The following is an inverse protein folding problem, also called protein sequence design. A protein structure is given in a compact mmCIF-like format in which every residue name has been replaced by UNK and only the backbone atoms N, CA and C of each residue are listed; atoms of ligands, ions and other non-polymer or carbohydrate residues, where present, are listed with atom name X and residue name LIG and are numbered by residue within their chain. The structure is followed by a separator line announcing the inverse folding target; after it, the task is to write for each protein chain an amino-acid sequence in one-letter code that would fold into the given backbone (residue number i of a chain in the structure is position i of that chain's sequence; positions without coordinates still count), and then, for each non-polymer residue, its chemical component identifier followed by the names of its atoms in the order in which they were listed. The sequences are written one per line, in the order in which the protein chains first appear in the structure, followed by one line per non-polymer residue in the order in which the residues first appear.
data_IF_274624142805
#
_entry.id   IF_274624142805
#
_cell.length_a   1.000
_cell.length_b   1.000
_cell.length_c   1.000
_cell.angle_alpha   90.00
_cell.angle_beta   90.00
_cell.angle_gamma   90.00
#
_symmetry.space_group_name_H-M   'P 1'
#
loop_
_entity.id
_entity.type
_entity.pdbx_description
1 polymer ?
#
# COMPACT_ATOMS: atom_id res chain seq x y z
N UNK A 1 5.00 -0.26 31.26
CA UNK A 1 6.08 0.06 32.20
C UNK A 1 6.42 -1.13 32.11
N UNK A 2 7.39 -1.70 32.04
CA UNK A 2 8.92 -0.70 31.52
C UNK A 2 10.17 -2.03 30.69
N UNK A 3 10.89 -1.57 29.68
CA UNK A 3 12.30 -1.84 29.43
C UNK A 3 12.49 -2.74 29.41
N UNK A 4 12.92 -3.39 28.02
CA UNK A 4 14.17 -3.95 27.78
C UNK A 4 15.30 -3.56 28.04
N UNK A 5 16.35 -4.26 28.94
CA UNK A 5 17.53 -4.31 27.82
C UNK A 5 18.33 -5.32 27.05
N UNK A 6 19.06 -4.81 26.17
CA UNK A 6 20.31 -5.70 25.98
C UNK A 6 21.32 -6.58 26.41
N UNK A 7 22.05 -7.50 26.28
CA UNK A 7 23.20 -8.23 26.71
C UNK A 7 24.61 -7.15 26.09
N UNK A 8 25.50 -6.60 27.23
CA UNK A 8 26.70 -6.46 26.69
C UNK A 8 27.92 -7.17 27.40
N UNK A 9 28.86 -7.61 27.13
CA UNK A 9 30.20 -8.64 27.04
C UNK A 9 30.81 -8.57 28.65
N UNK A 10 31.00 -9.76 29.03
CA UNK A 10 32.31 -10.28 29.44
C UNK A 10 33.46 -10.89 28.92
N UNK A 11 34.43 -10.34 29.01
CA UNK A 11 35.43 -11.12 28.71
C UNK A 11 36.09 -12.01 29.97
N UNK A 12 36.67 -13.23 29.74
CA UNK A 12 37.71 -13.93 30.89
C UNK A 12 38.62 -14.46 30.56
N UNK A 13 40.19 -14.03 30.94
CA UNK A 13 41.03 -14.68 31.25
C UNK A 13 42.37 -14.04 31.26
N UNK A 14 42.87 -13.78 33.07
CA UNK A 14 44.38 -13.28 33.57
C UNK A 14 45.02 -14.10 33.82
N UNK A 15 46.07 -13.56 33.82
CA UNK A 15 47.54 -13.96 34.48
C UNK A 15 47.93 -15.36 34.93
N UNK A 16 49.10 -15.35 34.17
CA UNK A 16 50.79 -15.68 34.43
C UNK A 16 50.77 -16.98 35.34
N UNK A 17 52.38 -17.24 35.02
CA UNK A 17 53.58 -17.84 35.38
C UNK A 17 53.44 -19.27 36.37
N UNK A 18 55.01 -19.76 36.37
CA UNK A 18 55.91 -20.50 36.62
C UNK A 18 56.48 -21.63 36.08
N UNK A 19 57.64 -21.93 36.71
CA UNK A 19 58.89 -21.90 35.79
C UNK A 19 59.46 -23.49 35.79
N UNK A 20 60.56 -23.83 35.10
CA UNK A 20 61.34 -24.78 35.19
C UNK A 20 61.67 -25.73 34.73
N UNK A 21 62.73 -25.77 33.47
CA UNK A 21 63.81 -27.16 33.54
C UNK A 21 63.27 -28.74 32.45
N UNK A 22 63.74 -28.71 32.05
CA UNK A 22 64.80 -30.25 31.32
C UNK A 22 64.64 -30.79 30.01
N UNK A 23 65.38 -30.64 28.98
CA UNK A 23 66.85 -31.59 28.67
C UNK A 23 65.95 -32.09 27.21
N UNK A 24 66.35 -31.59 25.85
CA UNK A 24 67.22 -32.09 24.89
C UNK A 24 67.01 -33.63 23.64
N UNK A 25 66.90 -33.52 23.10
CA UNK A 25 67.64 -34.38 21.59
C UNK A 25 67.11 -33.81 20.50
N UNK A 26 67.46 -32.76 20.07
CA UNK A 26 68.34 -33.24 17.68
C UNK A 26 67.77 -33.93 17.22
N UNK A 27 67.59 -33.15 16.02
CA UNK A 27 68.19 -33.77 14.57
C UNK A 27 68.25 -32.68 13.35
N UNK A 28 69.19 -31.28 13.22
CA UNK A 28 70.30 -31.75 12.26
C UNK A 28 68.89 -31.86 10.54
N UNK A 29 68.81 -30.79 9.76
CA UNK A 29 69.87 -29.55 9.15
C UNK A 29 69.25 -29.02 8.61
N UNK A 30 69.16 -27.39 7.71
CA UNK A 30 70.02 -26.48 7.60
C UNK A 30 69.61 -25.76 6.55
N UNK A 31 70.32 -24.71 6.14
CA UNK A 31 70.01 -23.43 4.98
C UNK A 31 69.96 -24.24 4.00
N UNK A 32 69.17 -23.34 3.38
CA UNK A 32 68.88 -22.95 1.80
C UNK A 32 68.40 -21.42 1.76
N UNK A 33 69.71 -20.33 1.22
CA UNK A 33 69.07 -18.77 1.11
C UNK A 33 68.01 -19.05 -0.14
N UNK A 34 67.34 -17.47 -0.48
CA UNK A 34 66.81 -17.19 -1.09
C UNK A 34 65.49 -17.71 -1.60
N UNK A 35 64.57 -17.05 -1.05
CA UNK A 35 63.74 -15.94 -2.42
C UNK A 35 62.72 -15.66 -2.20
N UNK A 36 62.90 -14.23 -2.01
CA UNK A 36 61.50 -12.97 -1.65
C UNK A 36 61.04 -12.93 -2.87
N UNK A 37 59.83 -13.41 -3.50
CA UNK A 37 58.89 -13.75 -4.63
C UNK A 37 57.69 -12.67 -4.38
N UNK A 38 58.51 -11.17 -5.45
CA UNK A 38 57.43 -10.43 -5.67
C UNK A 38 56.79 -10.65 -5.92
N UNK A 39 55.67 -11.11 -5.58
CA UNK A 39 54.07 -11.19 -6.49
C UNK A 39 53.47 -10.25 -7.72
N UNK A 40 53.70 -10.15 -8.65
CA UNK A 40 53.62 -9.32 -9.25
C UNK A 40 52.01 -8.60 -9.20
N UNK A 41 52.03 -7.29 -9.41
CA UNK A 41 50.35 -6.46 -9.10
C UNK A 41 49.20 -7.21 -10.22
N UNK A 42 49.57 -7.99 -11.16
CA UNK A 42 48.57 -8.15 -12.48
C UNK A 42 47.61 -8.91 -11.58
N UNK A 43 47.88 -10.28 -10.82
CA UNK A 43 46.36 -11.33 -10.84
C UNK A 43 45.71 -10.62 -9.83
N UNK A 44 45.98 -9.89 -8.51
CA UNK A 44 45.00 -9.44 -8.00
C UNK A 44 43.75 -8.31 -8.62
N UNK A 45 44.06 -8.25 -9.48
CA UNK A 45 42.95 -6.89 -10.04
C UNK A 45 41.85 -7.78 -11.10
N UNK A 46 42.18 -9.38 -11.59
CA UNK A 46 41.23 -10.54 -12.28
C UNK A 46 40.66 -11.33 -11.14
N UNK A 47 41.42 -11.35 -9.45
CA UNK A 47 40.64 -12.28 -8.80
C UNK A 47 39.39 -11.07 -8.21
N UNK A 48 39.54 -9.59 -8.30
CA UNK A 48 38.35 -8.91 -7.55
C UNK A 48 37.47 -8.64 -8.61
N UNK A 49 37.60 -8.65 -10.10
CA UNK A 49 36.58 -8.96 -11.00
C UNK A 49 35.63 -9.52 -11.17
N UNK A 50 36.43 -10.64 -11.08
CA UNK A 50 35.76 -11.55 -11.02
C UNK A 50 34.69 -12.06 -9.19
N UNK A 51 35.04 -11.75 -8.32
CA UNK A 51 34.22 -11.30 -7.25
C UNK A 51 33.36 -10.73 -7.04
N UNK A 52 33.76 -9.14 -7.70
CA UNK A 52 32.66 -8.37 -7.84
C UNK A 52 31.55 -8.44 -9.20
N UNK A 53 31.97 -9.07 -10.15
CA UNK A 53 30.47 -9.70 -10.88
C UNK A 53 30.15 -10.71 -10.76
N UNK A 54 30.57 -11.79 -10.05
CA UNK A 54 29.61 -12.85 -8.83
C UNK A 54 28.45 -12.03 -8.44
N UNK A 55 29.00 -11.04 -7.39
CA UNK A 55 27.88 -10.33 -6.17
C UNK A 55 27.21 -9.46 -6.65
N UNK A 56 27.44 -8.83 -7.80
CA UNK A 56 26.67 -8.13 -8.79
C UNK A 56 25.47 -8.87 -9.43
N UNK A 57 26.41 -9.86 -10.04
CA UNK A 57 24.76 -10.88 -11.01
C UNK A 57 23.96 -11.62 -9.49
N UNK A 58 24.18 -11.98 -8.48
CA UNK A 58 23.46 -12.40 -7.27
C UNK A 58 22.70 -11.31 -7.07
N UNK A 59 23.19 -10.25 -6.51
CA UNK A 59 22.31 -9.06 -6.38
C UNK A 59 20.80 -9.06 -7.31
N UNK A 60 21.53 -8.24 -8.76
CA UNK A 60 20.75 -8.80 -10.09
C UNK A 60 19.87 -9.75 -9.66
N UNK A 61 19.84 -10.82 -9.58
CA UNK A 61 19.64 -12.00 -9.69
C UNK A 61 17.98 -12.27 -8.02
N UNK A 62 18.89 -11.58 -7.25
CA UNK A 62 17.84 -11.96 -5.98
C UNK A 62 16.43 -10.46 -6.67
N UNK A 63 17.44 -9.45 -6.66
CA UNK A 63 15.98 -8.24 -7.15
C UNK A 63 15.32 -8.81 -8.11
N UNK A 64 16.06 -9.47 -9.21
CA UNK A 64 14.88 -9.84 -10.14
C UNK A 64 13.93 -10.95 -10.01
N UNK A 65 13.99 -11.98 -8.99
CA UNK A 65 13.24 -12.78 -8.46
C UNK A 65 12.35 -11.97 -6.86
N UNK A 66 12.64 -11.03 -6.34
CA UNK A 66 12.35 -10.23 -5.70
C UNK A 66 11.38 -9.04 -6.19
N UNK A 67 11.55 -8.44 -7.08
CA UNK A 67 10.72 -7.56 -7.75
C UNK A 67 10.48 -8.08 -9.11
N UNK A 68 10.44 -9.21 -9.54
CA UNK A 68 9.67 -10.07 -10.80
C UNK A 68 8.16 -10.37 -9.55
N UNK A 69 7.06 -10.20 -9.64
CA UNK A 69 5.59 -10.68 -8.87
C UNK A 69 5.84 -12.15 -9.38
N UNK A 70 6.61 -13.09 -8.55
CA UNK A 70 6.20 -14.60 -9.06
C UNK A 70 4.47 -14.74 -9.21
N UNK A 71 4.34 -14.62 -10.71
CA UNK A 71 2.77 -15.02 -11.03
C UNK A 71 3.13 -16.74 -11.43
N UNK A 72 2.99 -17.21 -9.68
CA UNK A 72 2.56 -18.33 -9.82
C UNK A 72 2.16 -19.13 -8.31
N UNK A 73 1.01 -18.48 -8.06
CA UNK A 73 -0.01 -19.08 -6.77
C UNK A 73 -1.71 -19.96 -6.61
N UNK A 74 -1.57 -20.91 -7.33
CA UNK A 74 -3.24 -21.12 -7.31
C UNK A 74 -3.85 -21.26 -5.93
N UNK A 75 -3.87 -20.10 -5.42
CA UNK A 75 -5.22 -19.77 -4.73
C UNK A 75 -6.56 -19.55 -5.49
N UNK A 76 -7.22 -20.20 -5.27
CA UNK A 76 -8.45 -19.76 -5.82
C UNK A 76 -9.29 -18.15 -4.69
N UNK A 77 -8.22 -17.20 -5.54
CA UNK A 77 -8.75 -15.83 -5.28
C UNK A 77 -10.01 -15.88 -5.81
N UNK A 78 -10.97 -15.89 -5.27
CA UNK A 78 -12.48 -14.32 -5.99
C UNK A 78 -11.74 -13.84 -6.97
N UNK A 79 -11.14 -14.03 -7.99
CA UNK A 79 -10.46 -13.17 -8.95
C UNK A 79 -11.85 -11.48 -8.90
N UNK A 80 -11.08 -10.59 -8.35
CA UNK A 80 -11.65 -9.41 -7.69
C UNK A 80 -12.77 -8.57 -9.18
N UNK A 81 -13.26 -7.78 -9.44
CA UNK A 81 -13.71 -6.91 -10.34
C UNK A 81 -13.19 -6.27 -10.79
N UNK A 82 -11.42 -6.24 -10.85
CA UNK A 82 -10.92 -5.37 -11.52
C UNK A 82 -10.42 -4.17 -10.83
N UNK A 83 -10.26 -3.39 -11.76
CA UNK A 83 -9.93 -1.80 -10.84
C UNK A 83 -11.18 -1.00 -10.89
N UNK A 84 -11.60 -0.67 -9.70
CA UNK A 84 -12.66 -0.01 -8.87
C UNK A 84 -12.25 1.57 -9.41
N UNK A 85 -12.93 2.62 -9.89
CA UNK A 85 -12.58 3.64 -9.46
C UNK A 85 -14.10 4.59 -9.15
N UNK A 86 -13.71 6.24 -8.49
CA UNK A 86 -15.35 6.82 -8.19
C UNK A 86 -14.34 8.03 -8.81
N UNK A 87 -15.66 8.45 -8.98
CA UNK A 87 -15.95 10.16 -9.03
C UNK A 87 -16.93 10.93 -8.88
N UNK A 88 -16.91 12.07 -9.09
CA UNK A 88 -18.19 13.03 -8.76
C UNK A 88 -18.72 13.39 -9.69
N UNK A 89 -20.35 12.84 -9.76
CA UNK A 89 -20.93 13.60 -10.98
C UNK A 89 -22.41 14.45 -11.08
N UNK A 90 -22.12 14.87 -9.53
CA UNK A 90 -23.08 15.66 -8.90
C UNK A 90 -22.98 16.59 -7.62
N UNK A 91 -22.81 17.85 -7.53
CA UNK A 91 -22.58 17.58 -5.93
C UNK A 91 -24.18 19.21 -5.40
N UNK A 92 -24.74 19.28 -4.37
CA UNK A 92 -25.47 20.21 -3.76
C UNK A 92 -25.14 20.41 -2.62
N UNK A 93 -26.06 21.90 -2.12
CA UNK A 93 -25.70 22.25 -0.90
C UNK A 93 -24.56 22.69 -0.70
N UNK A 94 -23.16 22.69 -1.09
CA UNK A 94 -21.73 23.06 -0.48
C UNK A 94 -21.91 24.69 -0.97
N UNK A 95 -22.25 25.29 -1.50
CA UNK A 95 -22.82 27.04 -2.07
C UNK A 95 -23.06 27.98 -1.00
N UNK A 96 -22.37 28.23 -0.22
CA UNK A 96 -23.25 29.11 1.11
C UNK A 96 -23.94 30.42 0.63
N UNK A 97 -24.06 31.02 -0.63
CA UNK A 97 -24.69 31.83 -0.64
C UNK A 97 -26.40 31.47 -1.46
N UNK A 98 -26.49 29.72 -0.90
CA UNK A 98 -28.36 29.25 -1.25
C UNK A 98 -28.95 28.97 -0.53
N UNK A 99 -29.92 30.22 -0.87
CA UNK A 99 -30.90 30.21 0.35
C UNK A 99 -32.50 29.54 -0.23
N UNK A 100 -33.22 28.38 0.57
CA UNK A 100 -32.70 28.09 2.03
C UNK A 100 -31.50 26.95 2.05
N UNK A 101 -30.66 27.21 2.92
CA UNK A 101 -29.32 25.92 3.24
C UNK A 101 -30.18 24.46 3.28
N UNK A 102 -29.56 24.08 2.02
CA UNK A 102 -29.70 22.72 1.49
C UNK A 102 -28.72 22.38 2.03
N UNK A 103 -28.78 20.67 2.59
CA UNK A 103 -27.96 19.66 2.98
C UNK A 103 -26.96 19.13 2.19
N UNK A 104 -25.93 19.25 2.33
CA UNK A 104 -24.80 18.79 1.26
C UNK A 104 -24.93 17.23 0.77
N UNK A 105 -25.03 17.14 -0.14
CA UNK A 105 -24.97 16.05 -1.01
C UNK A 105 -23.85 15.45 -1.94
N UNK A 106 -23.46 14.43 -2.70
CA UNK A 106 -22.77 14.19 -3.53
C UNK A 106 -23.08 12.88 -3.90
N UNK A 107 -23.22 13.06 -5.73
CA UNK A 107 -23.23 12.09 -6.33
C UNK A 107 -21.83 11.59 -7.26
N UNK A 108 -21.99 10.10 -6.96
CA UNK A 108 -20.92 9.50 -6.82
C UNK A 108 -21.50 8.53 -8.00
N UNK A 109 -19.86 8.29 -8.94
CA UNK A 109 -19.77 7.35 -9.87
C UNK A 109 -19.18 6.05 -9.60
N UNK A 110 -19.34 4.78 -9.62
CA UNK A 110 -18.05 4.01 -9.00
C UNK A 110 -18.18 3.36 -10.34
N UNK A 111 -16.98 3.36 -10.85
CA UNK A 111 -16.73 2.86 -12.32
C UNK A 111 -16.05 1.79 -12.20
N UNK A 112 -16.40 0.34 -12.92
CA UNK A 112 -15.79 -0.95 -12.41
C UNK A 112 -15.09 -1.35 -14.06
N UNK A 113 -13.64 -1.06 -14.40
CA UNK A 113 -12.60 -0.87 -15.26
C UNK A 113 -12.16 -2.44 -15.74
N UNK A 114 -11.38 -2.95 -16.25
CA UNK A 114 -10.65 -4.25 -16.59
C UNK A 114 -11.32 -5.31 -16.19
N UNK A 115 -12.83 -5.63 -15.61
CA UNK A 115 -13.45 -6.22 -15.30
C UNK A 115 -13.19 -7.59 -16.04
N UNK A 116 -12.70 -8.98 -15.45
CA UNK A 116 -12.59 -10.30 -16.49
C UNK A 116 -13.61 -10.52 -17.33
N UNK A 117 -13.84 -11.05 -18.64
CA UNK A 117 -15.22 -11.65 -19.61
C UNK A 117 -15.58 -12.24 -18.44
N UNK A 118 -15.25 -13.13 -17.54
CA UNK A 118 -15.62 -14.90 -16.67
C UNK A 118 -16.18 -13.94 -15.68
N UNK A 119 -16.09 -12.60 -15.28
CA UNK A 119 -16.35 -12.10 -14.19
C UNK A 119 -17.81 -11.81 -14.15
N UNK A 120 -18.51 -12.55 -13.21
CA UNK A 120 -20.03 -12.23 -12.45
C UNK A 120 -20.38 -12.17 -10.89
N UNK A 121 -20.17 -10.90 -10.45
CA UNK A 121 -20.75 -11.14 -8.86
C UNK A 121 -21.80 -9.80 -8.64
N UNK A 122 -22.52 -10.48 -7.67
CA UNK A 122 -23.31 -9.06 -7.54
C UNK A 122 -23.03 -8.91 -6.00
N UNK A 123 -23.06 -7.17 -5.15
CA UNK A 123 -22.45 -6.81 -4.23
C UNK A 123 -23.41 -5.35 -3.82
N UNK A 124 -23.28 -5.08 -2.87
CA UNK A 124 -23.92 -4.04 -2.17
C UNK A 124 -25.03 -4.45 -1.35
N UNK A 125 -25.99 -3.99 -1.14
CA UNK A 125 -27.64 -4.17 0.06
C UNK A 125 -26.75 -3.91 1.15
N UNK A 126 -28.39 -4.82 1.70
CA UNK A 126 -28.00 -4.58 3.14
C UNK A 126 -27.72 -3.52 3.93
N UNK A 127 -26.35 -3.75 4.85
CA UNK A 127 -25.66 -2.68 5.22
C UNK A 127 -24.80 -1.88 4.89
N UNK A 128 -24.37 -2.37 3.16
CA UNK A 128 -23.23 -1.78 2.76
C UNK A 128 -23.20 -0.23 2.74
N UNK A 129 -22.61 0.22 3.44
CA UNK A 129 -22.13 1.89 3.25
C UNK A 129 -21.03 2.47 3.60
N UNK A 130 -21.00 3.33 2.77
CA UNK A 130 -20.00 4.07 2.53
C UNK A 130 -19.89 5.47 3.11
N UNK A 131 -19.23 6.23 3.91
CA UNK A 131 -18.74 7.64 4.23
C UNK A 131 -18.22 8.12 3.47
N UNK A 132 -18.42 9.98 3.21
CA UNK A 132 -17.69 10.30 2.51
C UNK A 132 -17.24 11.19 3.86
N UNK A 133 -15.51 11.78 3.92
CA UNK A 133 -14.83 12.45 4.98
C UNK A 133 -13.71 13.97 3.95
N UNK A 134 -13.65 15.07 4.83
CA UNK A 134 -13.09 15.84 4.66
C UNK A 134 -11.86 16.01 5.77
N UNK A 135 -10.77 15.54 5.25
CA UNK A 135 -9.42 16.09 6.65
C UNK A 135 -9.98 15.27 7.93
N UNK A 136 -10.58 13.53 7.70
CA UNK A 136 -10.89 12.94 8.91
C UNK A 136 -12.31 13.42 9.61
N UNK A 137 -13.07 14.48 9.22
CA UNK A 137 -14.22 14.69 9.61
C UNK A 137 -15.56 13.99 8.64
N UNK A 138 -16.44 12.95 9.22
CA UNK A 138 -17.28 12.48 8.08
C UNK A 138 -18.67 13.86 7.88
N UNK A 139 -18.57 13.65 6.83
CA UNK A 139 -19.52 14.43 6.08
C UNK A 139 -20.78 14.55 5.67
N UNK A 140 -20.59 12.99 4.80
CA UNK A 140 -22.05 12.40 4.35
C UNK A 140 -22.02 10.60 4.34
N UNK A 141 -22.91 10.12 4.21
CA UNK A 141 -23.32 8.84 4.22
C UNK A 141 -23.85 8.33 2.81
N UNK A 142 -23.48 7.31 1.89
CA UNK A 142 -24.38 6.71 0.78
C UNK A 142 -24.38 5.20 1.17
N UNK A 143 -25.78 4.76 0.81
CA UNK A 143 -25.87 3.44 1.35
C UNK A 143 -25.64 2.87 -0.63
N UNK A 144 -25.33 1.55 -0.34
CA UNK A 144 -24.75 1.15 -1.64
C UNK A 144 -25.75 0.23 -2.11
N UNK A 145 -26.38 0.33 -2.97
CA UNK A 145 -27.81 -0.46 -3.45
C UNK A 145 -27.44 -2.10 -3.88
N UNK A 146 -27.89 -2.55 -3.46
CA UNK A 146 -27.95 -4.11 -4.78
C UNK A 146 -27.40 -3.96 -5.72
N UNK A 147 -26.28 -4.63 -6.69
CA UNK A 147 -26.10 -4.53 -8.10
C UNK A 147 -25.50 -5.20 -8.67
N UNK A 148 -24.65 -5.48 -9.57
CA UNK A 148 -24.41 -7.01 -10.53
C UNK A 148 -23.14 -6.35 -11.45
N UNK A 149 -22.00 -6.50 -11.22
CA UNK A 149 -21.01 -6.06 -12.37
C UNK A 149 -20.93 -7.55 -13.37
N UNK A 150 -20.94 -7.56 -14.64
CA UNK A 150 -20.73 -8.60 -15.81
C UNK A 150 -19.23 -7.86 -16.33
N UNK A 151 -18.16 -8.90 -16.48
CA UNK A 151 -16.99 -8.48 -17.47
C UNK A 151 -17.90 -8.72 -18.47
N UNK A 152 -17.44 -8.10 -19.77
CA UNK A 152 -17.90 -8.04 -20.77
C UNK A 152 -16.56 -8.30 -21.44
N UNK A 153 -16.79 -8.72 -23.12
CA UNK A 153 -15.38 -9.56 -23.90
C UNK A 153 -14.72 -8.18 -24.52
N UNK A 154 -15.99 -7.30 -24.52
CA UNK A 154 -15.37 -6.02 -25.28
C UNK A 154 -14.32 -5.15 -24.20
N UNK A 155 -13.44 -4.38 -25.03
CA UNK A 155 -12.09 -3.82 -24.59
C UNK A 155 -13.15 -2.81 -24.12
N UNK A 156 -12.17 -2.04 -22.97
CA UNK A 156 -13.33 -0.99 -22.56
C UNK A 156 -14.73 -0.20 -22.16
N UNK A 157 -15.54 -1.45 -21.84
CA UNK A 157 -16.95 -1.03 -21.15
C UNK A 157 -16.27 -0.97 -19.63
N UNK A 158 -17.04 -0.03 -19.13
CA UNK A 158 -17.44 0.77 -18.04
C UNK A 158 -18.01 0.18 -17.67
N UNK A 159 -19.00 -0.50 -16.41
CA UNK A 159 -19.86 -0.74 -15.87
C UNK A 159 -19.76 0.71 -14.85
N UNK A 160 -21.06 1.41 -14.36
CA UNK A 160 -20.91 2.30 -14.06
C UNK A 160 -22.10 2.17 -12.78
N UNK A 161 -22.04 2.52 -11.65
CA UNK A 161 -23.23 2.40 -10.16
C UNK A 161 -23.14 3.53 -9.67
N UNK A 162 -24.09 4.34 -9.87
CA UNK A 162 -24.53 5.38 -9.19
C UNK A 162 -25.01 5.22 -7.87
N UNK A 163 -24.10 6.27 -6.99
CA UNK A 163 -24.49 6.45 -5.05
C UNK A 163 -24.79 7.76 -5.24
N UNK A 164 -25.74 7.89 -4.25
CA UNK A 164 -25.93 9.55 -3.45
C UNK A 164 -25.54 9.65 -2.19
N UNK A 165 -24.13 9.87 -1.68
CA UNK A 165 -23.90 10.28 -0.45
C UNK A 165 -24.69 11.53 0.12
N UNK A 166 -25.24 11.42 1.26
CA UNK A 166 -26.28 12.71 2.01
C UNK A 166 -25.65 12.68 3.04
N UNK A 167 -25.55 14.31 3.66
CA UNK A 167 -24.78 14.51 4.60
C UNK A 167 -26.25 14.67 5.88
N UNK A 168 -25.73 13.92 7.24
CA UNK A 168 -26.94 14.42 8.01
C UNK A 168 -27.11 15.82 8.54
N UNK A 169 -28.26 16.06 9.21
CA UNK A 169 -28.87 17.13 8.87
C UNK A 169 -27.53 18.06 10.30
N UNK A 170 -27.36 17.39 11.18
CA UNK A 170 -26.17 17.63 12.02
C UNK A 170 -24.18 18.04 11.72
N UNK A 171 -24.43 17.48 10.37
CA UNK A 171 -22.44 17.47 10.28
C UNK A 171 -22.24 18.49 9.82
N UNK A 172 -22.91 19.11 8.75
CA UNK A 172 -22.18 20.37 8.19
C UNK A 172 -22.98 21.33 8.54
N UNK A 173 -22.26 22.02 9.61
CA UNK A 173 -22.50 23.79 10.06
C UNK A 173 -21.57 24.55 9.07
N UNK A 174 -21.87 25.53 8.99
CA UNK A 174 -21.70 26.54 8.20
C UNK A 174 -20.13 26.76 8.35
N UNK A 175 -19.75 26.42 9.06
CA UNK A 175 -18.13 26.23 9.68
C UNK A 175 -17.73 25.37 8.45
N UNK A 176 -17.47 24.29 8.21
CA UNK A 176 -17.27 23.51 7.31
C UNK A 176 -17.25 23.66 5.91
N UNK A 177 -18.56 24.00 5.79
CA UNK A 177 -18.77 24.49 4.18
C UNK A 177 -18.32 25.94 3.61
N UNK A 178 -18.09 26.72 5.14
CA UNK A 178 -16.76 28.04 4.68
C UNK A 178 -15.28 27.45 4.34
N UNK A 179 -15.05 26.64 5.04
CA UNK A 179 -13.42 25.67 5.08
C UNK A 179 -13.38 25.26 3.46
N UNK A 180 -14.28 24.51 3.49
CA UNK A 180 -14.34 23.72 1.89
C UNK A 180 -14.54 24.91 0.89
N UNK A 181 -15.47 25.34 1.10
CA UNK A 181 -15.56 26.51 0.08
C UNK A 181 -14.43 27.57 -0.22
N UNK A 182 -13.56 27.67 0.81
CA UNK A 182 -12.17 28.53 0.78
C UNK A 182 -11.35 27.70 0.35
N UNK A 183 -11.08 26.61 0.51
CA UNK A 183 -10.10 25.79 -0.05
C UNK A 183 -10.19 25.53 -1.62
N UNK A 184 -11.51 25.31 -1.63
CA UNK A 184 -11.71 25.21 -3.32
C UNK A 184 -11.42 26.75 -3.96
N UNK A 185 -11.83 27.92 -3.33
CA UNK A 185 -11.29 29.32 -4.22
C UNK A 185 -10.13 29.38 -4.13
N UNK A 186 -9.10 29.45 -3.11
CA UNK A 186 -7.63 29.54 -2.55
C UNK A 186 -6.81 28.45 -3.49
N UNK A 187 -7.08 27.08 -3.28
CA UNK A 187 -6.18 25.84 -3.62
C UNK A 187 -6.75 25.38 -5.20
N UNK A 188 -8.13 25.78 -5.19
CA UNK A 188 -8.51 25.26 -6.21
C UNK A 188 -9.02 23.70 -7.06
N UNK A 189 -8.83 22.91 -5.53
CA UNK A 189 -8.64 22.08 -5.54
C UNK A 189 -9.07 21.41 -3.92
N UNK A 190 -10.41 20.65 -3.58
CA UNK A 190 -10.37 19.57 -2.80
C UNK A 190 -10.57 18.74 -2.62
N UNK A 191 -10.12 17.39 -1.88
CA UNK A 191 -10.06 16.05 -1.48
C UNK A 191 -10.62 15.63 -0.69
N UNK A 192 -11.36 14.54 -0.80
CA UNK A 192 -12.69 13.54 -0.14
C UNK A 192 -12.10 12.40 0.23
N UNK A 193 -11.98 11.65 1.41
CA UNK A 193 -11.81 10.06 0.86
C UNK A 193 -13.74 9.46 1.09
N UNK A 194 -13.42 8.39 0.32
CA UNK A 194 -15.09 7.34 0.02
C UNK A 194 -14.00 6.26 0.85
N UNK A 195 -14.89 5.42 1.87
CA UNK A 195 -14.44 4.73 2.64
C UNK A 195 -15.74 3.60 3.43
N UNK A 196 -15.44 2.12 3.07
CA UNK A 196 -16.66 1.32 3.69
C UNK A 196 -16.69 0.29 3.65
N UNK A 197 -17.42 -0.30 4.07
CA UNK A 197 -17.39 -1.96 3.71
C UNK A 197 -18.69 -2.09 2.57
N UNK A 198 -18.39 -2.94 1.87
CA UNK A 198 -19.31 -3.23 0.64
C UNK A 198 -20.20 -4.95 0.69
N UNK A 199 -20.72 -5.53 0.79
CA UNK A 199 -21.26 -6.17 1.01
C UNK A 199 -20.61 -7.51 -0.30
N UNK A 200 -20.22 -7.81 -0.16
CA UNK A 200 -18.97 -9.07 -2.04
C UNK A 200 -18.19 -8.46 -2.51
N UNK A 201 -17.74 -7.48 -1.86
CA UNK A 201 -16.58 -6.40 -2.26
C UNK A 201 -15.48 -6.53 -1.02
N UNK A 202 -15.70 -6.50 -0.37
CA UNK A 202 -14.96 -6.09 1.11
C UNK A 202 -15.45 -4.21 1.58
N UNK A 203 -13.83 -3.99 2.59
CA UNK A 203 -13.90 -2.46 2.51
C UNK A 203 -13.03 -2.01 1.86
N UNK A 204 -14.09 -0.88 1.10
CA UNK A 204 -13.46 0.08 0.22
C UNK A 204 -12.62 1.23 0.68
N UNK A 205 -11.68 1.47 0.25
CA UNK A 205 -11.03 3.31 -0.08
C UNK A 205 -10.84 3.97 -1.60
N UNK A 206 -11.31 5.00 -1.42
CA UNK A 206 -11.19 5.44 -2.41
C UNK A 206 -10.77 7.25 -2.50
N UNK A 207 -10.87 7.89 -3.10
CA UNK A 207 -10.60 9.28 -2.83
C UNK A 207 -11.19 10.16 -4.30
N UNK A 208 -12.23 11.16 -3.95
CA UNK A 208 -12.47 11.87 -4.89
C UNK A 208 -12.12 12.98 -4.95
N UNK A 209 -12.75 14.31 -6.04
CA UNK A 209 -11.85 15.86 -5.68
C UNK A 209 -13.22 16.57 -6.20
N UNK A 210 -13.17 17.91 -5.96
CA UNK A 210 -13.46 19.17 -6.61
C UNK A 210 -12.63 19.58 -6.97
N UNK A 211 -13.13 20.32 -8.28
CA UNK A 211 -12.17 21.24 -8.61
C UNK A 211 -12.58 22.33 -8.77
N UNK A 212 -11.92 23.77 -8.98
CA UNK A 212 -12.46 25.08 -9.18
C UNK A 212 -13.12 24.97 -10.61
N UNK A 213 -12.08 24.91 -11.61
CA UNK A 213 -12.73 24.92 -12.85
C UNK A 213 -13.26 23.50 -13.24
N UNK A 214 -14.12 23.42 -14.13
CA UNK A 214 -14.36 22.02 -14.57
C UNK A 214 -14.03 21.68 -15.51
N UNK A 215 -12.71 21.01 -15.01
CA UNK A 215 -12.07 19.96 -16.76
C UNK A 215 -13.31 19.37 -17.20
N UNK A 216 -13.18 19.29 -18.80
CA UNK A 216 -13.68 18.49 -19.31
C UNK A 216 -13.95 16.83 -18.56
N UNK A 217 -12.63 16.42 -18.46
CA UNK A 217 -12.91 15.51 -17.77
C UNK A 217 -12.99 15.32 -15.90
N UNK A 218 -13.82 15.03 -15.41
CA UNK A 218 -13.84 14.38 -14.11
C UNK A 218 -12.66 13.49 -13.47
N UNK A 219 -11.68 13.72 -12.76
CA UNK A 219 -10.82 13.29 -12.26
C UNK A 219 -11.30 11.92 -11.69
N UNK A 220 -10.71 10.42 -12.04
CA UNK A 220 -11.31 9.38 -12.11
C UNK A 220 -10.05 9.04 -10.58
N UNK A 221 -10.41 8.83 -9.39
CA UNK A 221 -9.53 8.10 -8.60
C UNK A 221 -9.45 6.03 -8.56
N UNK A 222 -8.46 6.04 -8.71
CA UNK A 222 -8.06 4.17 -8.02
C UNK A 222 -9.06 3.78 -6.80
N UNK A 223 -9.98 2.93 -6.64
CA UNK A 223 -10.09 2.70 -4.97
C UNK A 223 -9.10 1.36 -4.80
N UNK A 224 -9.38 1.62 -3.68
CA UNK A 224 -8.09 -0.08 -2.44
C UNK A 224 -9.17 -0.46 -2.45
N UNK A 225 -9.48 -1.78 -2.17
CA UNK A 225 -10.07 -2.91 -2.15
C UNK A 225 -8.90 -3.57 -0.53
N UNK A 226 -9.45 -3.67 0.55
CA UNK A 226 -8.85 -3.78 1.40
C UNK A 226 -9.57 -5.30 2.29
N UNK A 227 -8.94 -6.40 2.12
CA UNK A 227 -9.04 -7.39 2.73
C UNK A 227 -10.18 -7.77 3.78
N UNK A 228 -11.17 -8.47 3.86
CA UNK A 228 -11.93 -7.90 5.61
C UNK A 228 -10.59 -8.30 6.26
N UNK A 229 -10.40 -7.89 7.67
CA UNK A 229 -9.47 -7.63 8.81
C UNK A 229 -10.40 -9.51 9.16
N UNK A 230 -9.44 -10.35 8.57
CA UNK A 230 -9.33 -11.42 9.78
C UNK A 230 -9.26 -11.43 11.06
N UNK A 231 -10.10 -10.66 11.79
CA UNK A 231 -10.27 -11.26 13.50
C UNK A 231 -11.06 -12.56 13.50
N UNK A 232 -9.52 -13.13 14.00
CA UNK A 232 -9.53 -14.63 14.66
C UNK A 232 -9.92 -14.62 15.86
N UNK A 233 -11.25 -14.93 15.81
CA UNK A 233 -11.94 -14.98 17.50
C UNK A 233 -12.10 -16.68 16.64
N UNK A 234 -11.14 -17.72 17.17
CA UNK A 234 -11.24 -18.78 17.50
C UNK A 234 -12.00 -18.72 19.15
N UNK A 235 -13.15 -19.19 18.76
CA UNK A 235 -13.87 -19.04 20.25
C UNK A 235 -13.82 -20.34 20.22
N UNK A 236 -12.74 -21.27 20.63
CA UNK A 236 -12.59 -22.35 21.17
C UNK A 236 -13.71 -22.95 22.12
N UNK A 237 -14.82 -23.74 21.64
CA UNK A 237 -15.62 -24.14 22.76
C UNK A 237 -15.32 -25.38 23.03
#
# INVERSE_FOLDING_TARGET
MCLMPAPACKDGANLDNHHLNGRRAKSKRGCADGYIDYFEPKEHLLICSCAFGYIFAMCVFCFTVLYTPVASGTANLTRGPGDIFVRLIGKSGLDPGTSPPTSLAFRLAMDFDRTPPTYRRCSGGGNSLLRVSYHDMILAWAQVPYFCVYGDRSIGHVGTLEVEAKADASVLREEVRNLLWSEIQVVGKVEFDVDGEVAGLGYLRCKFFILKDKAADVPKSLCILLPPSENTCHQNG
#
